data_IF_766327401955
#
_entry.id   IF_766327401955
#
_cell.length_a   1.000
_cell.length_b   1.000
_cell.length_c   1.000
_cell.angle_alpha   90.00
_cell.angle_beta   90.00
_cell.angle_gamma   90.00
#
_symmetry.space_group_name_H-M   'P 1'
#
loop_
_entity.id
_entity.type
_entity.pdbx_description
1 polymer ?
#
# COMPACT_ATOMS: atom_id res chain seq x y z
N UNK A 1 -1.96 -17.03 -32.07
CA UNK A 1 -3.24 -16.81 -32.27
C UNK A 1 -3.84 -15.47 -31.08
N UNK A 2 -4.39 -14.22 -31.43
CA UNK A 2 -4.39 -13.21 -30.33
C UNK A 2 -5.78 -13.32 -29.87
N UNK A 3 -5.02 -13.42 -28.34
CA UNK A 3 -6.25 -13.50 -27.44
C UNK A 3 -6.74 -11.97 -27.20
N UNK A 4 -7.72 -11.42 -27.04
CA UNK A 4 -8.39 -10.14 -26.52
C UNK A 4 -7.80 -10.08 -24.75
N UNK A 5 -7.08 -9.69 -24.93
CA UNK A 5 -6.25 -9.75 -23.54
C UNK A 5 -5.61 -8.14 -23.16
N UNK A 6 -6.19 -7.36 -23.94
CA UNK A 6 -5.76 -5.41 -23.49
C UNK A 6 -7.22 -5.12 -22.14
N UNK A 7 -7.43 -5.95 -21.67
CA UNK A 7 -8.10 -5.36 -20.32
C UNK A 7 -6.80 -4.82 -19.19
N UNK A 8 -6.57 -3.96 -18.41
CA UNK A 8 -5.22 -3.30 -18.44
C UNK A 8 -5.28 -3.95 -16.69
N UNK A 9 -6.23 -4.45 -16.73
CA UNK A 9 -6.45 -4.70 -14.56
C UNK A 9 -6.12 -6.57 -14.40
N UNK A 10 -6.09 -7.50 -15.76
CA UNK A 10 -5.73 -8.56 -15.18
C UNK A 10 -4.70 -8.93 -16.73
N UNK A 11 -3.91 -10.54 -16.27
CA UNK A 11 -3.13 -10.48 -17.02
C UNK A 11 -3.29 -11.22 -17.87
N UNK A 12 -4.61 -11.80 -18.09
CA UNK A 12 -5.29 -12.74 -18.94
C UNK A 12 -6.95 -12.98 -18.66
N UNK A 13 -7.75 -14.00 -19.12
CA UNK A 13 -8.76 -14.22 -18.84
C UNK A 13 -8.82 -15.25 -17.52
N UNK A 14 -7.53 -15.85 -17.50
CA UNK A 14 -7.26 -16.73 -16.12
C UNK A 14 -6.34 -16.72 -15.09
N UNK A 15 -6.39 -15.41 -14.92
CA UNK A 15 -4.87 -15.11 -14.13
C UNK A 15 -5.35 -13.79 -13.48
N UNK A 16 -4.74 -14.88 -12.20
CA UNK A 16 -4.94 -13.49 -10.58
C UNK A 16 -4.40 -12.03 -10.89
N UNK A 17 -5.21 -11.00 -10.40
CA UNK A 17 -4.39 -10.04 -10.49
C UNK A 17 -4.35 -9.74 -8.90
N UNK A 18 -2.56 -9.02 -8.80
CA UNK A 18 -2.25 -8.55 -7.27
C UNK A 18 -2.38 -6.81 -7.34
N UNK A 19 -2.72 -6.34 -6.00
CA UNK A 19 -2.48 -5.17 -5.66
C UNK A 19 -1.80 -4.71 -4.36
N UNK A 20 -0.56 -4.33 -4.59
CA UNK A 20 -0.31 -3.99 -3.14
C UNK A 20 -0.38 -2.78 -2.85
N UNK A 21 -0.68 -1.89 -1.51
CA UNK A 21 -0.60 -0.85 -0.68
C UNK A 21 0.46 -0.42 0.03
N UNK A 22 0.83 0.52 -0.35
CA UNK A 22 1.98 1.00 0.20
C UNK A 22 1.74 2.04 1.17
N UNK A 23 2.77 2.28 2.03
CA UNK A 23 2.58 4.07 2.80
C UNK A 23 2.59 5.18 1.86
N UNK A 24 3.23 4.90 0.67
CA UNK A 24 3.16 5.92 0.02
C UNK A 24 1.96 6.18 -1.43
N UNK A 25 1.74 4.84 -1.63
CA UNK A 25 0.12 4.52 -2.21
C UNK A 25 -0.65 3.86 -1.76
N UNK A 26 -1.58 4.40 -0.61
CA UNK A 26 -2.38 3.49 -0.23
C UNK A 26 -3.44 3.30 -1.22
N UNK A 27 -4.15 2.23 -1.30
CA UNK A 27 -4.91 1.62 -3.00
C UNK A 27 -6.25 1.05 -2.06
N UNK A 28 -7.08 2.19 -2.85
CA UNK A 28 -8.89 1.32 -2.65
C UNK A 28 -8.67 0.72 -4.20
N UNK A 29 -9.70 -0.41 -4.00
CA UNK A 29 -10.16 -1.23 -5.26
C UNK A 29 -11.71 -1.56 -5.23
N UNK A 30 -12.17 -1.44 -6.33
CA UNK A 30 -13.52 -1.21 -6.57
C UNK A 30 -13.75 -2.13 -8.00
N UNK A 31 -14.66 -3.08 -7.86
CA UNK A 31 -15.08 -3.84 -8.86
C UNK A 31 -16.76 -2.94 -9.41
N UNK A 32 -16.76 -2.67 -10.58
CA UNK A 32 -17.98 -2.02 -11.62
C UNK A 32 -18.73 -2.82 -11.89
N UNK A 33 -19.99 -3.33 -11.95
CA UNK A 33 -20.46 -3.58 -13.40
C UNK A 33 -20.94 -2.49 -13.92
N UNK A 34 -20.47 -2.54 -15.58
CA UNK A 34 -20.84 -1.47 -16.52
C UNK A 34 -21.43 -1.73 -16.90
N UNK A 35 -22.85 -2.50 -16.73
CA UNK A 35 -23.92 -2.53 -17.67
C UNK A 35 -25.05 -1.59 -16.72
N UNK A 36 -24.96 -1.73 -14.72
CA UNK A 36 -25.66 -0.81 -14.50
C UNK A 36 -24.88 0.60 -13.49
N UNK A 37 -23.75 0.79 -13.82
CA UNK A 37 -22.50 1.38 -12.89
C UNK A 37 -22.62 1.03 -11.36
N UNK A 38 -23.09 0.18 -11.15
CA UNK A 38 -23.07 -0.45 -9.59
C UNK A 38 -21.75 -0.85 -9.02
N UNK A 39 -20.92 -0.67 -8.13
CA UNK A 39 -20.27 -1.20 -7.26
C UNK A 39 -20.70 -2.13 -6.41
N UNK A 40 -19.77 -3.36 -7.22
CA UNK A 40 -20.46 -4.75 -6.39
C UNK A 40 -19.08 -5.34 -5.45
N UNK A 41 -18.07 -4.60 -5.52
CA UNK A 41 -17.04 -4.87 -4.58
C UNK A 41 -16.37 -3.98 -4.27
N UNK A 42 -15.96 -3.42 -3.14
CA UNK A 42 -15.10 -2.19 -2.16
C UNK A 42 -13.79 -3.02 -1.49
N UNK A 43 -13.17 -2.76 -1.62
CA UNK A 43 -12.00 -3.33 -0.55
C UNK A 43 -10.60 -1.98 -0.45
N UNK A 44 -10.65 -1.51 0.87
CA UNK A 44 -9.58 -0.15 0.72
C UNK A 44 -8.25 -1.62 1.59
N UNK A 45 -7.36 -1.47 0.91
CA UNK A 45 -6.03 -2.35 1.21
C UNK A 45 -5.49 -1.74 2.37
N UNK A 46 -5.11 -2.14 3.53
CA UNK A 46 -4.04 -1.60 4.47
C UNK A 46 -2.67 -1.79 3.99
N UNK A 47 -2.32 -0.37 4.53
CA UNK A 47 -0.72 -0.39 4.04
C UNK A 47 0.29 -1.84 4.84
N UNK A 48 1.05 -2.07 3.94
CA UNK A 48 1.68 -3.73 4.10
C UNK A 48 1.20 -4.51 3.86
N UNK A 49 0.13 -4.38 2.78
CA UNK A 49 -0.66 -5.86 2.63
C UNK A 49 -0.83 -5.81 0.93
N UNK A 50 -1.77 -6.66 0.51
CA UNK A 50 -1.55 -6.73 -0.54
C UNK A 50 -3.26 -7.50 -0.94
N UNK A 51 -4.09 -7.06 -1.97
CA UNK A 51 -5.02 -7.54 -2.57
C UNK A 51 -4.35 -8.82 -3.70
N UNK A 52 -4.92 -9.67 -3.49
CA UNK A 52 -5.62 -11.19 -4.51
C UNK A 52 -6.29 -11.39 -5.07
N UNK A 53 -7.00 -11.28 -6.28
CA UNK A 53 -8.03 -11.32 -6.65
C UNK A 53 -8.05 -12.06 -8.21
N UNK A 54 -8.43 -13.48 -7.89
CA UNK A 54 -8.75 -14.06 -8.95
C UNK A 54 -10.31 -14.41 -9.74
N UNK A 55 -10.62 -14.89 -11.05
CA UNK A 55 -11.21 -14.72 -11.53
C UNK A 55 -11.70 -16.13 -12.45
N UNK A 56 -12.82 -16.68 -12.13
CA UNK A 56 -13.22 -18.20 -12.64
C UNK A 56 -14.52 -17.97 -13.40
N UNK A 57 -14.07 -18.52 -14.81
CA UNK A 57 -15.10 -18.13 -15.94
C UNK A 57 -15.97 -19.64 -15.53
N UNK A 58 -17.53 -19.08 -15.78
CA UNK A 58 -19.07 -20.13 -15.91
C UNK A 58 -19.08 -20.60 -14.75
N UNK A 59 -18.22 -20.08 -13.02
CA UNK A 59 -18.22 -20.90 -11.96
C UNK A 59 -19.36 -19.94 -10.90
N UNK A 60 -20.25 -19.17 -11.83
CA UNK A 60 -21.04 -18.30 -10.89
C UNK A 60 -22.59 -18.92 -10.69
N UNK A 61 -23.66 -18.30 -10.15
CA UNK A 61 -24.33 -18.96 -9.69
C UNK A 61 -25.68 -18.55 -10.90
N UNK A 62 -25.70 -17.56 -11.60
CA UNK A 62 -26.54 -17.14 -12.56
C UNK A 62 -25.92 -16.96 -14.10
N UNK A 63 -26.49 -17.88 -14.97
CA UNK A 63 -25.66 -17.99 -16.44
C UNK A 63 -26.15 -16.69 -17.19
N UNK A 64 -26.48 -15.28 -16.67
CA UNK A 64 -26.71 -14.40 -17.08
C UNK A 64 -26.09 -13.52 -16.76
N UNK A 65 -26.55 -13.28 -15.35
CA UNK A 65 -26.03 -11.90 -14.44
C UNK A 65 -24.87 -11.94 -14.05
N UNK A 66 -24.53 -13.06 -13.40
CA UNK A 66 -23.36 -13.27 -12.44
C UNK A 66 -22.25 -14.85 -12.77
N UNK A 67 -22.22 -14.84 -14.42
CA UNK A 67 -21.60 -16.06 -14.83
C UNK A 67 -20.44 -16.32 -14.38
N UNK A 68 -19.27 -15.64 -13.88
CA UNK A 68 -18.19 -15.70 -13.37
C UNK A 68 -18.27 -15.94 -11.85
N UNK A 69 -17.35 -16.16 -11.26
CA UNK A 69 -16.92 -16.05 -9.82
C UNK A 69 -15.76 -15.40 -9.95
N UNK A 70 -15.64 -14.67 -8.44
CA UNK A 70 -14.44 -13.61 -8.20
C UNK A 70 -14.33 -14.49 -6.76
N UNK A 71 -13.13 -14.58 -6.71
CA UNK A 71 -11.98 -15.08 -5.16
C UNK A 71 -11.25 -14.15 -4.77
N UNK A 72 -11.14 -13.78 -3.54
CA UNK A 72 -10.19 -13.05 -3.21
C UNK A 72 -9.58 -12.92 -1.80
N UNK A 73 -8.43 -12.44 -1.14
CA UNK A 73 -7.61 -12.59 -0.22
C UNK A 73 -6.73 -11.58 -0.18
N UNK A 74 -6.79 -10.88 1.38
CA UNK A 74 -5.90 -9.92 1.83
C UNK A 74 -4.74 -10.34 2.44
N UNK A 75 -3.94 -10.17 1.77
CA UNK A 75 -2.26 -10.65 2.71
C UNK A 75 -1.29 -9.77 2.85
N UNK A 76 -0.61 -10.37 3.89
CA UNK A 76 0.95 -9.25 3.89
C UNK A 76 1.66 -9.22 3.05
N UNK A 77 2.35 -8.48 2.67
CA UNK A 77 3.01 -7.91 1.48
C UNK A 77 3.91 -9.16 1.20
N UNK A 78 4.48 -9.35 2.18
CA UNK A 78 5.95 -10.29 1.92
C UNK A 78 5.42 -11.90 1.46
N UNK A 79 3.94 -12.48 2.09
CA UNK A 79 3.58 -13.76 1.36
C UNK A 79 3.51 -13.87 -0.09
N UNK A 80 4.16 -15.36 -0.56
CA UNK A 80 4.19 -15.23 -1.83
C UNK A 80 3.02 -16.16 -2.83
N UNK A 81 2.01 -16.83 -1.71
CA UNK A 81 1.30 -17.79 -2.35
C UNK A 81 0.26 -17.79 -1.13
N UNK A 82 -0.91 -18.50 -1.39
CA UNK A 82 -1.87 -18.75 -0.66
C UNK A 82 -3.04 -18.97 -1.10
N UNK A 83 -4.51 -19.63 -0.11
CA UNK A 83 -5.51 -19.71 -1.08
C UNK A 83 -6.17 -18.69 -0.76
N UNK A 84 -7.20 -18.24 -1.65
CA UNK A 84 -8.48 -17.06 -1.73
C UNK A 84 -9.85 -17.67 -0.79
N UNK A 85 -9.85 -17.15 -0.22
CA UNK A 85 -11.04 -17.87 1.42
C UNK A 85 -12.39 -17.29 0.79
N UNK A 86 -12.38 -15.76 0.32
CA UNK A 86 -13.83 -15.06 -0.27
C UNK A 86 -13.85 -15.62 -1.58
N UNK A 87 -15.48 -15.82 -1.83
CA UNK A 87 -16.29 -15.43 -3.18
C UNK A 87 -17.24 -15.08 -3.38
N UNK A 88 -17.13 -14.50 -4.48
CA UNK A 88 -18.34 -14.05 -4.72
C UNK A 88 -19.15 -14.16 -6.36
N UNK A 89 -20.09 -14.15 -6.76
CA UNK A 89 -20.61 -13.92 -8.12
C UNK A 89 -20.56 -12.85 -8.58
N UNK A 90 -20.03 -12.44 -9.98
CA UNK A 90 -19.71 -11.32 -10.64
C UNK A 90 -20.00 -11.52 -12.52
N UNK A 91 -20.47 -10.51 -12.87
CA UNK A 91 -20.44 -10.15 -14.36
C UNK A 91 -19.70 -10.65 -14.85
N UNK A 92 -19.67 -11.16 -16.16
CA UNK A 92 -18.83 -11.58 -17.23
C UNK A 92 -17.83 -10.52 -17.31
N UNK A 93 -16.40 -11.31 -17.72
CA UNK A 93 -15.30 -10.75 -18.11
C UNK A 93 -15.62 -9.00 -18.62
N UNK A 94 -16.63 -8.97 -19.33
CA UNK A 94 -16.55 -8.36 -20.87
C UNK A 94 -17.50 -7.23 -19.73
N UNK A 95 -18.63 -6.84 -19.03
CA UNK A 95 -19.60 -6.41 -18.32
C UNK A 95 -18.86 -6.10 -16.68
N UNK A 96 -17.69 -6.32 -16.51
CA UNK A 96 -16.88 -5.65 -15.67
C UNK A 96 -15.84 -4.52 -15.47
N UNK A 97 -15.92 -3.92 -14.28
CA UNK A 97 -14.40 -2.92 -14.48
C UNK A 97 -14.03 -3.17 -13.33
N UNK A 98 -12.56 -3.24 -12.83
CA UNK A 98 -11.67 -2.69 -11.94
C UNK A 98 -11.21 -1.20 -11.86
N UNK A 99 -11.78 -0.17 -10.40
CA UNK A 99 -11.00 0.37 -10.56
C UNK A 99 -10.06 1.00 -9.53
N UNK A 100 -8.97 1.07 -9.56
CA UNK A 100 -7.72 1.44 -8.76
C UNK A 100 -7.89 3.04 -8.37
N UNK A 101 -7.96 3.17 -6.88
CA UNK A 101 -7.89 4.63 -6.79
C UNK A 101 -7.02 5.07 -5.26
N UNK A 102 -6.13 5.69 -5.66
CA UNK A 102 -5.06 6.46 -3.89
C UNK A 102 -5.71 6.61 -3.40
N UNK A 103 -5.49 6.42 -2.28
CA UNK A 103 -6.21 7.55 -0.85
C UNK A 103 -5.19 9.05 -0.51
N UNK A 104 -5.69 9.74 -0.54
CA UNK A 104 -5.26 11.37 -0.18
C UNK A 104 -4.12 11.09 0.85
N UNK A 105 -4.69 10.41 1.77
CA UNK A 105 -3.28 10.25 2.78
C UNK A 105 -2.35 9.66 3.10
N UNK A 106 -1.00 10.15 3.57
CA UNK A 106 0.03 9.46 3.25
C UNK A 106 -0.34 8.84 4.80
N UNK A 107 -0.43 7.30 4.85
CA UNK A 107 -0.34 6.85 6.04
C UNK A 107 0.70 6.59 7.10
N UNK A 108 1.71 7.65 6.86
CA UNK A 108 3.08 7.52 7.57
C UNK A 108 2.60 7.91 9.20
N UNK A 109 2.67 7.02 9.88
CA UNK A 109 2.96 7.12 11.57
C UNK A 109 3.44 8.34 11.19
N UNK A 110 2.55 9.57 11.92
CA UNK A 110 2.48 11.08 12.55
C UNK A 110 4.36 10.59 13.32
N UNK A 111 4.94 11.33 13.19
CA UNK A 111 6.19 11.53 13.99
C UNK A 111 5.96 11.67 14.85
N UNK A 112 5.80 10.95 16.51
CA UNK A 112 5.68 10.55 17.77
C UNK A 112 5.90 12.16 18.33
N UNK A 113 4.88 13.17 18.66
CA UNK A 113 5.25 14.11 19.13
C UNK A 113 5.75 14.63 20.45
N UNK A 114 6.47 13.21 20.80
CA UNK A 114 7.05 13.35 21.91
C UNK A 114 8.38 13.71 22.10
N UNK A 115 8.96 13.60 20.47
CA UNK A 115 9.91 13.46 20.03
C UNK A 115 10.48 15.06 19.87
N UNK A 116 10.79 16.20 20.11
CA UNK A 116 11.02 17.19 19.34
C UNK A 116 11.97 17.23 18.63
N UNK A 117 12.17 17.68 17.25
CA UNK A 117 13.00 16.97 16.09
C UNK A 117 14.00 18.26 15.89
N UNK A 118 14.36 19.48 16.68
CA UNK A 118 15.34 19.80 17.03
C UNK A 118 15.94 20.38 18.08
N UNK A 119 16.78 19.80 18.15
CA UNK A 119 17.74 20.24 19.38
C UNK A 119 18.51 21.82 20.05
N UNK A 120 18.11 22.57 18.27
CA UNK A 120 18.78 23.71 17.81
C UNK A 120 17.95 24.94 18.74
N UNK A 121 16.55 24.68 19.21
CA UNK A 121 15.75 25.54 20.20
C UNK A 121 16.36 26.09 21.60
N UNK A 122 16.97 27.40 21.40
CA UNK A 122 17.33 28.00 22.74
C UNK A 122 17.49 27.10 24.33
N UNK A 123 15.78 26.88 24.27
CA UNK A 123 15.65 26.47 25.29
C UNK A 123 15.76 24.86 25.89
N UNK A 124 16.33 23.96 24.98
CA UNK A 124 16.85 22.64 24.54
C UNK A 124 18.19 22.43 24.97
N UNK A 125 19.13 23.57 25.05
CA UNK A 125 20.47 23.46 24.84
C UNK A 125 20.80 23.16 26.60
N UNK A 126 22.02 22.48 26.98
CA UNK A 126 22.35 21.70 28.56
C UNK A 126 22.47 23.51 29.14
N UNK A 127 22.96 23.29 30.29
CA UNK A 127 23.54 24.61 31.10
C UNK A 127 24.63 24.95 31.05
N UNK A 128 25.74 24.44 30.34
CA UNK A 128 26.96 24.48 29.88
C UNK A 128 27.28 24.87 29.03
N UNK A 129 25.98 25.10 28.09
CA UNK A 129 26.28 25.61 26.47
C UNK A 129 25.77 27.56 26.59
N UNK A 130 26.75 28.00 26.04
CA UNK A 130 27.04 29.49 25.74
C UNK A 130 27.05 29.83 24.29
N UNK A 131 25.90 31.33 24.34
CA UNK A 131 25.86 31.54 22.30
C UNK A 131 27.41 31.99 22.17
N UNK A 132 28.56 32.46 22.92
CA UNK A 132 29.38 32.54 22.25
C UNK A 132 31.09 31.75 22.27
N UNK A 133 30.38 30.31 22.35
CA UNK A 133 30.93 29.39 22.87
C UNK A 133 32.35 29.68 24.13
N UNK A 134 32.20 28.60 24.55
CA UNK A 134 33.27 28.37 25.39
C UNK A 134 34.95 29.12 25.14
N UNK A 135 35.71 29.65 25.98
CA UNK A 135 36.82 29.38 25.77
C UNK A 135 37.84 28.89 25.15
N UNK A 136 38.35 29.03 24.04
CA UNK A 136 39.58 28.29 23.26
C UNK A 136 39.95 28.24 24.08
N UNK A 137 40.80 26.86 24.76
CA UNK A 137 41.89 26.37 25.20
C UNK A 137 42.67 25.87 24.22
N UNK A 138 43.54 27.13 23.91
CA UNK A 138 44.19 27.04 23.48
C UNK A 138 45.95 26.17 24.38
N UNK A 139 45.34 24.90 24.07
CA UNK A 139 46.27 23.52 24.35
C UNK A 139 46.50 22.95 23.46
N UNK A 140 47.49 23.04 22.97
CA UNK A 140 48.47 22.33 21.52
C UNK A 140 48.25 20.70 22.31
N UNK A 141 47.52 19.95 21.89
CA UNK A 141 47.01 18.62 21.99
C UNK A 141 48.71 17.61 22.11
N UNK A 142 49.38 18.31 21.15
CA UNK A 142 50.88 17.30 21.16
C UNK A 142 51.93 17.79 22.39
N UNK A 143 51.77 18.13 23.78
CA UNK A 143 52.73 18.61 24.28
C UNK A 143 52.86 17.61 25.60
N UNK A 144 52.16 16.44 25.67
CA UNK A 144 51.89 15.72 26.98
C UNK A 144 52.38 13.99 26.83
N UNK A 145 52.89 13.36 25.99
CA UNK A 145 53.43 12.08 25.54
C UNK A 145 54.83 12.41 25.57
N UNK A 146 55.87 12.10 26.31
CA UNK A 146 57.14 11.15 25.93
C UNK A 146 57.93 11.42 27.78
N UNK A 147 58.12 9.99 28.52
CA UNK A 147 57.82 10.01 29.82
C UNK A 147 58.97 10.62 30.49
#
# INVERSE_FOLDING_TARGET
MYTPGGNPFTNGPDSAATYQSTEEFPKTIMLIDTRSGERIFVVEIPVGKKLVVDFVQDSGDNPVLTPDLMSWEVFSSDVKYGPLSNSMTVPNRWSRRIDVTMRDSSEYANPSSDRPLRVDEVNDQPDWWTAEGGEHINADPSNGYDP
#
